data_IF_607950722823
#
_entry.id   IF_607950722823
#
_cell.length_a   1.000
_cell.length_b   1.000
_cell.length_c   1.000
_cell.angle_alpha   90.00
_cell.angle_beta   90.00
_cell.angle_gamma   90.00
#
_symmetry.space_group_name_H-M   'P 1'
#
loop_
_entity.id
_entity.type
_entity.pdbx_description
1 polymer ?
#
# COMPACT_ATOMS: atom_id res chain seq x y z
N UNK A 1 17.23 -9.62 -62.85
CA UNK A 1 18.43 -10.90 -61.94
C UNK A 1 16.47 -11.53 -61.94
N UNK A 2 15.50 -11.42 -61.60
CA UNK A 2 14.22 -12.05 -61.02
C UNK A 2 13.61 -13.04 -62.46
N UNK A 3 14.00 -12.13 -63.88
CA UNK A 3 13.66 -12.62 -64.77
C UNK A 3 14.56 -13.74 -65.36
N UNK A 4 15.95 -13.69 -65.45
CA UNK A 4 17.08 -14.84 -65.16
C UNK A 4 16.63 -16.08 -64.20
N UNK A 5 16.08 -16.02 -63.44
CA UNK A 5 15.85 -16.77 -62.60
C UNK A 5 14.67 -17.61 -62.54
N UNK A 6 13.57 -16.73 -63.78
CA UNK A 6 12.59 -17.83 -64.08
C UNK A 6 11.54 -17.60 -63.35
N UNK A 7 11.69 -16.37 -62.86
CA UNK A 7 9.98 -16.22 -61.74
C UNK A 7 9.03 -15.58 -62.44
N UNK A 8 7.48 -15.89 -62.14
CA UNK A 8 6.68 -15.73 -62.46
C UNK A 8 6.19 -13.92 -62.00
N UNK A 9 5.25 -13.21 -63.03
CA UNK A 9 4.78 -11.79 -62.69
C UNK A 9 4.41 -11.99 -60.92
N UNK A 10 3.41 -12.90 -60.54
CA UNK A 10 2.94 -13.35 -59.63
C UNK A 10 4.01 -13.51 -58.39
N UNK A 11 4.88 -14.27 -58.51
CA UNK A 11 6.42 -14.27 -57.51
C UNK A 11 6.54 -12.72 -57.46
N UNK A 12 7.10 -12.35 -58.54
CA UNK A 12 7.44 -10.88 -58.26
C UNK A 12 7.17 -9.86 -57.36
N UNK A 13 5.17 -9.83 -57.58
CA UNK A 13 4.49 -9.38 -56.73
C UNK A 13 4.89 -9.50 -55.41
N UNK A 14 4.64 -11.00 -55.08
CA UNK A 14 4.66 -11.42 -53.67
C UNK A 14 5.68 -11.24 -52.99
N UNK A 15 6.86 -11.14 -53.78
CA UNK A 15 8.32 -10.23 -53.09
C UNK A 15 8.22 -9.11 -52.82
N UNK A 16 7.57 -8.12 -53.31
CA UNK A 16 7.07 -6.42 -53.37
C UNK A 16 6.35 -6.48 -52.18
N UNK A 17 5.24 -7.15 -52.37
CA UNK A 17 4.26 -6.90 -50.84
C UNK A 17 5.09 -7.28 -49.83
N UNK A 18 5.90 -8.20 -49.79
CA UNK A 18 7.00 -9.00 -48.77
C UNK A 18 7.74 -7.40 -48.02
N UNK A 19 8.31 -6.98 -49.29
CA UNK A 19 9.40 -5.87 -48.91
C UNK A 19 8.65 -4.65 -48.03
N UNK A 20 7.27 -4.59 -48.55
CA UNK A 20 6.23 -3.36 -47.93
C UNK A 20 6.33 -3.91 -46.62
N UNK A 21 5.52 -5.23 -46.12
CA UNK A 21 5.35 -5.61 -44.97
C UNK A 21 6.70 -5.52 -44.36
N UNK A 22 7.78 -5.62 -44.39
CA UNK A 22 9.05 -5.68 -43.72
C UNK A 22 9.58 -4.11 -43.23
N UNK A 23 9.13 -3.70 -44.19
CA UNK A 23 9.26 -1.73 -44.30
C UNK A 23 8.44 -1.63 -42.75
N UNK A 24 7.40 -1.69 -43.24
CA UNK A 24 6.46 -1.41 -42.46
C UNK A 24 6.16 -2.09 -40.80
N UNK A 25 6.81 -3.02 -40.72
CA UNK A 25 7.36 -3.78 -39.42
C UNK A 25 8.51 -3.06 -38.51
N UNK A 26 9.53 -2.58 -39.43
CA UNK A 26 10.92 -2.00 -39.09
C UNK A 26 10.85 -0.47 -38.96
N UNK A 27 9.81 0.32 -39.90
CA UNK A 27 9.79 2.05 -40.13
C UNK A 27 8.84 2.08 -38.59
N UNK A 28 8.38 3.42 -38.42
CA UNK A 28 7.69 4.20 -37.58
C UNK A 28 6.71 4.62 -38.19
N UNK A 29 5.78 4.72 -37.70
CA UNK A 29 4.91 5.56 -38.93
C UNK A 29 4.49 5.01 -39.91
N UNK A 30 2.92 5.32 -40.01
CA UNK A 30 2.06 4.78 -41.10
C UNK A 30 2.11 5.60 -42.38
N UNK A 31 2.77 6.71 -42.70
CA UNK A 31 3.54 7.32 -43.65
C UNK A 31 4.55 6.40 -44.28
N UNK A 32 5.49 5.88 -44.01
CA UNK A 32 6.47 5.43 -44.53
C UNK A 32 5.83 4.07 -45.16
N UNK A 33 5.26 3.39 -44.53
CA UNK A 33 4.20 1.64 -45.27
C UNK A 33 3.36 2.46 -46.44
N UNK A 34 2.95 3.41 -46.48
CA UNK A 34 2.12 4.20 -47.51
C UNK A 34 2.84 4.73 -48.81
N UNK A 35 4.11 5.15 -48.60
CA UNK A 35 5.36 5.78 -49.61
C UNK A 35 6.20 4.64 -49.85
N UNK A 36 5.95 3.39 -49.56
CA UNK A 36 7.01 2.24 -49.91
C UNK A 36 6.15 1.34 -50.75
N UNK A 37 4.94 1.21 -50.59
CA UNK A 37 3.39 0.81 -51.20
C UNK A 37 3.58 1.37 -52.44
N UNK A 38 3.18 2.97 -52.32
CA UNK A 38 3.40 3.24 -53.93
C UNK A 38 4.72 3.75 -54.40
N UNK A 39 5.97 3.43 -53.92
CA UNK A 39 6.96 3.52 -54.81
C UNK A 39 7.18 2.07 -55.18
N UNK A 40 6.86 0.70 -54.58
CA UNK A 40 6.74 -0.61 -55.29
C UNK A 40 5.63 -0.58 -56.24
N UNK A 41 4.53 -0.34 -56.02
CA UNK A 41 3.86 -0.27 -57.73
C UNK A 41 4.39 0.49 -58.47
N UNK A 42 5.12 1.59 -58.90
CA UNK A 42 6.23 2.08 -59.53
C UNK A 42 7.01 1.51 -60.00
N UNK A 43 8.21 0.53 -58.99
CA UNK A 43 8.65 -0.25 -59.38
C UNK A 43 8.62 -0.96 -59.90
N UNK A 44 7.40 -1.81 -59.89
CA UNK A 44 7.02 -2.86 -60.11
C UNK A 44 6.90 -2.48 -61.82
N UNK A 45 6.13 -1.40 -61.94
CA UNK A 45 5.46 -1.33 -63.35
C UNK A 45 6.82 -0.51 -64.53
N UNK A 46 8.01 0.39 -63.68
CA UNK A 46 8.80 0.69 -64.38
C UNK A 46 9.74 -0.77 -65.11
N UNK A 47 10.02 -1.80 -63.84
CA UNK A 47 10.95 -2.52 -64.26
C UNK A 47 10.12 -3.97 -65.15
N UNK A 48 9.04 -4.27 -64.71
CA UNK A 48 8.40 -5.59 -65.18
C UNK A 48 7.06 -5.05 -65.92
N UNK A 49 6.66 -4.32 -66.44
CA UNK A 49 5.74 -4.39 -66.70
C UNK A 49 6.30 -4.39 -68.53
N UNK A 50 5.44 -4.48 -69.38
CA UNK A 50 5.69 -3.96 -70.96
C UNK A 50 4.92 -3.26 -71.28
N UNK A 51 5.77 -1.94 -72.12
CA UNK A 51 6.88 -1.61 -72.92
C UNK A 51 7.86 -1.46 -71.49
N UNK A 52 9.09 -1.99 -70.91
CA UNK A 52 10.26 -2.03 -70.08
C UNK A 52 10.42 -0.73 -69.68
N UNK A 53 10.88 -0.17 -68.52
CA UNK A 53 11.45 1.14 -68.71
C UNK A 53 10.87 1.98 -68.63
N UNK A 54 9.47 2.22 -69.21
CA UNK A 54 8.71 3.40 -69.44
C UNK A 54 7.53 3.00 -67.85
N UNK A 55 7.01 4.16 -67.85
CA UNK A 55 5.47 4.22 -67.09
C UNK A 55 4.34 3.59 -67.83
N UNK A 56 4.61 3.44 -69.35
CA UNK A 56 3.35 3.15 -70.06
C UNK A 56 2.86 1.72 -69.22
N UNK A 57 1.96 1.31 -69.25
CA UNK A 57 1.34 0.23 -69.29
C UNK A 57 0.26 -0.28 -70.27
N UNK A 58 0.34 -1.01 -71.08
CA UNK A 58 -0.15 -1.69 -72.57
C UNK A 58 -0.92 -2.71 -72.36
N UNK A 59 -1.95 -2.82 -71.60
CA UNK A 59 -3.07 -3.40 -71.48
C UNK A 59 -3.74 -3.45 -70.45
N UNK A 60 -5.23 -4.18 -70.95
CA UNK A 60 -6.41 -3.80 -69.43
C UNK A 60 -6.15 -4.60 -68.11
N UNK A 61 -5.40 -5.63 -68.28
CA UNK A 61 -4.78 -6.47 -67.12
C UNK A 61 -4.25 -5.81 -66.24
N UNK A 62 -3.24 -4.41 -66.29
CA UNK A 62 -1.76 -3.99 -65.22
C UNK A 62 -2.83 -3.17 -64.61
N UNK A 63 -3.79 -2.07 -64.72
CA UNK A 63 -4.65 -1.28 -64.00
C UNK A 63 -5.37 -2.42 -62.74
N UNK A 64 -5.54 -3.26 -63.12
CA UNK A 64 -6.65 -4.03 -62.15
C UNK A 64 -5.10 -4.71 -61.02
N UNK A 65 -4.24 -4.87 -61.53
CA UNK A 65 -2.95 -5.75 -60.88
C UNK A 65 -2.37 -4.72 -60.00
N UNK A 66 -2.52 -3.73 -60.79
CA UNK A 66 -1.71 -2.15 -59.71
C UNK A 66 -2.83 -2.04 -58.63
N UNK A 67 -3.94 -2.09 -58.58
CA UNK A 67 -4.87 -1.44 -57.54
C UNK A 67 -4.85 -2.88 -56.50
N UNK A 68 -4.60 -4.46 -57.19
CA UNK A 68 -4.61 -4.82 -56.00
C UNK A 68 -3.61 -5.07 -55.15
N UNK A 69 -2.25 -4.96 -56.11
CA UNK A 69 -1.01 -4.39 -54.78
C UNK A 69 -1.06 -3.54 -54.44
N UNK A 70 -1.69 -2.62 -54.38
CA UNK A 70 -1.20 -1.19 -53.48
C UNK A 70 -2.22 -1.36 -52.67
N UNK A 71 -3.63 -2.18 -52.69
CA UNK A 71 -4.46 -2.76 -51.65
C UNK A 71 -4.32 -3.12 -50.61
N UNK A 72 -3.46 -4.53 -51.29
CA UNK A 72 -2.13 -5.36 -50.14
C UNK A 72 -2.01 -5.19 -49.66
N UNK A 73 -0.82 -3.98 -50.02
CA UNK A 73 0.09 -2.86 -49.74
C UNK A 73 -0.17 -2.41 -48.19
N UNK A 74 -1.22 -1.49 -48.67
CA UNK A 74 -1.93 -0.50 -47.74
C UNK A 74 -2.43 -1.67 -46.45
N UNK A 75 -3.22 -2.67 -46.60
CA UNK A 75 -3.84 -3.11 -45.58
C UNK A 75 -2.86 -3.71 -44.57
N UNK A 76 -1.60 -4.72 -45.41
CA UNK A 76 -0.30 -5.22 -45.04
C UNK A 76 0.12 -4.44 -44.24
N UNK A 77 0.68 -3.34 -44.57
CA UNK A 77 1.58 -2.17 -43.91
C UNK A 77 -0.04 -1.40 -42.72
N UNK A 78 -1.26 -1.19 -42.91
CA UNK A 78 -2.44 -0.82 -41.86
C UNK A 78 -2.48 -2.26 -40.53
N UNK A 79 -2.17 -3.33 -40.69
CA UNK A 79 -2.20 -4.94 -40.25
C UNK A 79 -0.68 -4.27 -39.43
N UNK A 80 0.26 -4.43 -39.97
CA UNK A 80 1.51 -4.32 -39.32
C UNK A 80 1.65 -3.61 -38.37
N UNK A 81 1.18 -2.21 -38.51
CA UNK A 81 1.39 -1.08 -37.99
C UNK A 81 0.27 -0.94 -36.03
N UNK A 82 -0.58 -1.63 -36.76
CA UNK A 82 -1.74 -2.25 -35.68
C UNK A 82 -1.17 -2.94 -34.56
N UNK A 83 -0.90 -4.18 -35.28
CA UNK A 83 0.08 -5.03 -34.32
C UNK A 83 1.23 -4.73 -33.46
N UNK A 84 2.19 -4.00 -34.40
CA UNK A 84 3.08 -3.01 -33.21
C UNK A 84 3.03 -2.15 -32.15
N UNK A 85 1.93 -1.67 -32.49
CA UNK A 85 1.15 -0.69 -31.11
C UNK A 85 0.16 -1.55 -30.46
N UNK A 86 -0.51 -3.00 -30.81
CA UNK A 86 -1.01 -3.52 -29.56
C UNK A 86 -0.15 -4.35 -29.11
N UNK A 87 1.51 -4.85 -29.56
CA UNK A 87 2.31 -5.44 -28.79
C UNK A 87 2.83 -4.47 -28.00
N UNK A 88 2.99 -3.03 -28.50
CA UNK A 88 3.90 -2.07 -28.00
C UNK A 88 2.90 -1.49 -26.17
N UNK A 89 1.37 -1.57 -26.74
CA UNK A 89 0.53 -1.28 -25.36
C UNK A 89 0.53 -2.56 -24.55
N UNK A 90 0.34 -3.74 -24.72
CA UNK A 90 0.68 -4.70 -23.92
C UNK A 90 1.89 -5.20 -23.38
N UNK A 91 2.93 -4.71 -23.73
CA UNK A 91 4.18 -4.62 -23.34
C UNK A 91 4.27 -3.49 -21.59
N UNK A 92 3.85 -2.47 -22.29
CA UNK A 92 3.62 -1.64 -21.29
C UNK A 92 2.40 -2.37 -20.03
N UNK A 93 1.08 -2.61 -20.48
CA UNK A 93 0.33 -2.90 -19.54
C UNK A 93 1.09 -4.14 -18.98
N UNK A 94 1.90 -4.93 -19.06
CA UNK A 94 2.54 -6.12 -18.74
C UNK A 94 3.58 -5.99 -17.56
N UNK A 95 4.07 -4.68 -18.24
CA UNK A 95 5.46 -3.97 -16.93
C UNK A 95 5.09 -2.92 -15.48
N UNK A 96 3.46 -2.56 -16.23
CA UNK A 96 2.63 -1.99 -14.91
C UNK A 96 2.12 -3.05 -14.27
N UNK A 97 1.79 -3.70 -14.72
CA UNK A 97 0.55 -4.89 -13.89
C UNK A 97 1.84 -5.80 -12.93
N UNK A 98 2.99 -5.84 -13.48
CA UNK A 98 3.95 -6.87 -12.88
C UNK A 98 4.82 -5.71 -11.47
N UNK A 99 4.84 -4.38 -11.96
CA UNK A 99 5.32 -3.16 -11.14
C UNK A 99 3.91 -3.06 -9.91
N UNK A 100 3.34 -3.03 -10.48
CA UNK A 100 1.75 -3.14 -9.07
C UNK A 100 2.01 -4.33 -8.17
N UNK A 101 2.13 -5.29 -8.84
CA UNK A 101 2.07 -6.96 -7.73
C UNK A 101 3.02 -6.89 -7.16
N UNK A 102 4.62 -6.77 -7.54
CA UNK A 102 5.83 -6.77 -6.52
C UNK A 102 6.03 -5.66 -5.32
N UNK A 103 5.26 -4.18 -5.90
CA UNK A 103 4.62 -3.26 -4.75
C UNK A 103 3.98 -3.50 -3.67
N UNK A 104 2.39 -4.47 -4.34
CA UNK A 104 1.66 -4.61 -3.63
C UNK A 104 2.05 -6.03 -2.47
N UNK A 105 2.77 -7.04 -3.02
CA UNK A 105 3.59 -8.33 -2.28
C UNK A 105 4.64 -7.40 -1.35
N UNK A 106 5.44 -6.92 -1.66
CA UNK A 106 5.96 -5.73 -0.53
C UNK A 106 5.56 -4.88 0.49
N UNK A 107 4.51 -4.21 0.47
CA UNK A 107 3.56 -3.43 1.15
C UNK A 107 2.61 -4.60 2.08
N UNK A 108 2.54 -5.33 1.86
CA UNK A 108 1.47 -6.49 2.61
C UNK A 108 2.93 -6.92 4.25
N UNK A 109 3.96 -7.06 4.11
CA UNK A 109 4.94 -7.19 5.39
C UNK A 109 5.39 -6.27 5.79
N UNK A 110 5.06 -5.30 5.80
CA UNK A 110 5.52 -4.00 6.28
C UNK A 110 4.21 -3.71 7.79
N UNK A 111 4.97 -3.28 8.88
CA UNK A 111 4.11 -2.87 10.18
C UNK A 111 3.97 -1.52 10.37
N UNK A 112 4.32 -1.26 9.72
CA UNK A 112 4.75 1.18 9.79
C UNK A 112 4.26 1.50 9.02
N UNK A 113 3.22 2.44 9.24
CA UNK A 113 2.99 3.61 8.17
C UNK A 113 4.21 4.10 7.92
N UNK A 114 4.92 4.49 8.33
CA UNK A 114 6.52 5.41 7.98
C UNK A 114 7.23 3.80 6.99
N UNK A 115 7.53 2.98 7.41
CA UNK A 115 7.99 2.04 6.06
C UNK A 115 7.28 1.79 5.09
N UNK A 116 6.34 1.97 4.93
CA UNK A 116 5.14 2.07 3.69
C UNK A 116 5.36 2.71 2.92
N UNK A 117 5.44 3.70 3.44
CA UNK A 117 5.91 5.71 2.82
C UNK A 117 7.14 5.36 2.20
N UNK A 118 8.18 5.02 2.96
CA UNK A 118 9.59 4.97 2.68
C UNK A 118 9.68 4.31 1.63
N UNK A 119 9.27 2.97 1.20
CA UNK A 119 9.35 1.76 0.47
C UNK A 119 8.61 2.26 -0.60
N UNK A 120 7.55 3.29 -0.92
CA UNK A 120 7.03 3.74 -1.63
C UNK A 120 7.76 4.51 -2.29
N UNK A 121 8.64 5.50 -1.66
CA UNK A 121 9.32 6.95 -2.40
C UNK A 121 10.52 6.36 -2.73
N UNK A 122 11.04 5.08 -2.34
CA UNK A 122 11.86 4.58 -2.78
C UNK A 122 12.34 3.83 -3.97
N UNK A 123 10.69 3.20 -4.15
CA UNK A 123 10.17 2.96 -5.44
C UNK A 123 9.76 3.74 -6.45
N UNK A 124 9.79 5.17 -6.16
CA UNK A 124 9.18 6.06 -7.12
C UNK A 124 10.89 6.65 -7.46
N UNK A 125 11.46 6.73 -6.36
CA UNK A 125 12.44 7.57 -6.62
C UNK A 125 13.91 6.58 -7.24
N UNK A 126 13.37 5.13 -7.45
CA UNK A 126 14.19 4.50 -8.46
C UNK A 126 13.63 4.16 -10.05
N UNK A 127 12.66 3.94 -9.68
CA UNK A 127 11.55 4.30 -11.25
C UNK A 127 11.95 5.11 -12.07
N UNK A 128 12.27 6.58 -11.47
CA UNK A 128 11.89 7.65 -12.04
C UNK A 128 13.06 8.74 -12.55
N UNK A 129 14.29 7.57 -11.64
CA UNK A 129 16.02 8.40 -11.10
C UNK A 129 15.65 10.23 -10.88
N UNK A 130 14.83 9.67 -10.10
CA UNK A 130 15.24 11.72 -9.27
C UNK A 130 14.47 11.40 -7.79
N UNK A 131 15.27 11.95 -6.83
CA UNK A 131 14.61 12.04 -5.47
C UNK A 131 13.39 12.29 -4.86
N UNK A 132 12.97 11.80 -3.85
CA UNK A 132 11.29 11.32 -3.82
C UNK A 132 11.38 12.02 -2.50
N UNK A 133 10.66 13.07 -2.01
CA UNK A 133 10.19 13.84 -0.55
C UNK A 133 8.82 12.73 -0.26
N UNK A 134 8.66 12.89 1.25
CA UNK A 134 7.56 11.82 2.03
C UNK A 134 7.17 12.59 2.96
N UNK A 135 5.69 12.79 3.56
CA UNK A 135 5.66 13.04 5.17
C UNK A 135 4.18 11.97 5.18
N UNK A 136 4.55 11.85 6.70
CA UNK A 136 3.27 11.32 7.03
C UNK A 136 2.09 12.44 7.66
N UNK A 137 0.52 11.96 6.83
CA UNK A 137 -0.24 12.82 7.78
C UNK A 137 -0.46 12.56 9.18
N UNK A 138 0.04 13.29 10.19
CA UNK A 138 -0.81 13.60 11.68
C UNK A 138 -1.32 15.01 11.58
N UNK A 139 -2.55 14.96 11.78
CA UNK A 139 -3.74 16.11 11.86
C UNK A 139 -2.71 16.88 13.11
N UNK A 140 -2.09 16.35 14.27
CA UNK A 140 -1.46 16.75 15.27
C UNK A 140 -0.36 17.85 15.27
N UNK A 141 0.73 17.11 14.18
CA UNK A 141 1.89 17.57 13.92
C UNK A 141 2.09 18.61 12.42
N UNK A 142 3.45 19.01 12.56
CA UNK A 142 3.40 19.34 11.16
C UNK A 142 4.02 18.86 10.28
N UNK A 143 4.16 18.66 9.28
CA UNK A 143 4.58 17.99 8.57
C UNK A 143 5.85 17.98 8.32
N UNK A 144 6.58 16.10 8.80
CA UNK A 144 8.24 16.03 9.14
C UNK A 144 8.30 15.39 7.52
N UNK A 145 8.84 15.92 6.58
CA UNK A 145 9.44 15.23 5.38
C UNK A 145 10.83 14.73 5.37
N UNK A 146 11.20 13.54 4.75
CA UNK A 146 12.44 12.76 4.66
C UNK A 146 12.06 12.64 2.98
N UNK A 147 13.30 12.17 3.17
CA UNK A 147 14.16 11.81 1.43
C UNK A 147 13.91 10.94 0.97
N UNK A 148 14.26 10.13 0.10
CA UNK A 148 14.57 8.84 -0.79
C UNK A 148 15.69 9.57 -2.08
N UNK A 149 16.81 9.44 -2.41
CA UNK A 149 17.62 8.25 -1.66
C UNK A 149 18.21 9.35 -0.40
N UNK A 150 18.22 8.65 0.72
CA UNK A 150 19.11 9.33 2.33
C UNK A 150 19.86 9.95 1.68
N UNK A 151 20.82 9.95 0.67
CA UNK A 151 22.18 10.85 1.03
C UNK A 151 21.84 12.19 0.24
N UNK A 152 20.56 12.63 -0.24
CA UNK A 152 20.40 13.80 -0.66
C UNK A 152 19.49 14.96 0.01
N UNK A 153 20.04 14.76 1.58
CA UNK A 153 19.43 15.74 2.17
C UNK A 153 19.61 17.32 1.92
N UNK A 154 20.42 17.47 1.01
CA UNK A 154 20.56 18.80 0.48
C UNK A 154 19.62 19.45 -0.23
N UNK A 155 18.66 18.86 -0.78
CA UNK A 155 17.20 19.22 -1.00
C UNK A 155 16.08 19.13 -0.17
N UNK A 156 16.59 18.93 0.86
CA UNK A 156 15.32 18.95 2.14
C UNK A 156 15.13 20.09 2.87
N UNK A 157 16.50 20.45 2.63
CA UNK A 157 16.99 21.61 2.85
C UNK A 157 16.71 23.10 2.01
N UNK A 158 16.61 23.21 0.84
CA UNK A 158 15.99 23.84 -0.19
C UNK A 158 14.50 24.10 -0.31
N UNK A 159 13.98 22.88 0.81
CA UNK A 159 12.58 23.20 0.17
C UNK A 159 11.61 24.60 0.89
N UNK A 160 11.59 25.38 -0.13
CA UNK A 160 10.80 26.67 0.49
C UNK A 160 9.55 26.99 0.91
N UNK A 161 9.77 27.91 1.66
CA UNK A 161 8.18 28.09 2.65
C UNK A 161 6.57 27.83 1.37
N UNK A 162 7.25 27.90 0.66
CA UNK A 162 5.80 27.93 -0.70
C UNK A 162 6.15 26.73 -1.02
N UNK A 163 6.87 25.69 -1.55
CA UNK A 163 6.40 24.77 -1.84
C UNK A 163 5.79 23.79 -0.15
N UNK A 164 6.20 24.23 0.73
CA UNK A 164 5.66 23.40 2.03
C UNK A 164 4.19 23.89 2.15
N UNK A 165 3.79 25.43 1.75
CA UNK A 165 2.57 25.45 1.56
C UNK A 165 1.42 25.26 0.56
N UNK A 166 2.25 24.47 -0.88
CA UNK A 166 1.69 23.72 -1.67
C UNK A 166 1.59 22.12 -1.14
N UNK A 167 2.77 21.44 -0.23
CA UNK A 167 2.10 20.32 0.31
C UNK A 167 1.01 20.07 1.58
N UNK A 168 1.09 21.11 2.71
CA UNK A 168 -0.50 21.59 3.10
C UNK A 168 -1.33 22.00 2.27
N UNK A 169 -1.86 22.35 1.48
CA UNK A 169 -2.48 22.51 0.89
C UNK A 169 -3.46 20.98 0.04
N UNK A 170 -2.11 20.37 -0.63
CA UNK A 170 -2.69 18.88 -1.00
C UNK A 170 -3.35 18.23 0.38
N UNK A 171 -2.74 18.23 1.54
CA UNK A 171 -2.91 17.43 3.25
C UNK A 171 -4.30 17.88 3.10
N UNK A 172 -4.78 18.92 3.11
CA UNK A 172 -6.33 19.45 3.39
C UNK A 172 -7.12 19.40 2.76
N UNK A 173 -7.00 19.21 1.14
CA UNK A 173 -7.96 19.15 -0.26
C UNK A 173 -8.22 17.55 -0.41
N UNK A 174 -7.08 16.66 -0.26
CA UNK A 174 -6.86 15.64 -1.01
C UNK A 174 -7.09 15.71 -2.28
N UNK A 175 -6.45 16.80 -2.79
CA UNK A 175 -5.86 16.82 -4.29
C UNK A 175 -4.40 16.77 -4.62
N UNK A 176 -4.08 16.20 -5.50
CA UNK A 176 -2.55 16.51 -6.14
C UNK A 176 -2.50 18.20 -6.10
N UNK A 177 -1.36 18.67 -6.28
CA UNK A 177 -1.19 20.37 -6.80
C UNK A 177 0.58 20.32 -7.07
N UNK A 178 1.00 21.48 -7.57
CA UNK A 178 2.25 21.80 -7.84
C UNK A 178 2.48 21.64 -9.46
N UNK A 179 3.32 21.67 -9.67
CA UNK A 179 4.10 21.52 -10.74
C UNK A 179 3.75 20.19 -12.15
N UNK A 180 3.21 20.81 -13.24
CA UNK A 180 2.05 19.25 -14.13
C UNK A 180 0.83 19.91 -13.84
N UNK A 181 0.56 20.44 -12.74
CA UNK A 181 -0.95 19.84 -12.58
C UNK A 181 -1.94 21.69 -13.06
N UNK A 182 -3.10 21.86 -12.22
CA UNK A 182 -4.20 22.59 -12.57
C UNK A 182 -4.28 23.72 -11.37
N UNK A 183 -3.53 22.77 -10.73
CA UNK A 183 -3.52 23.53 -8.86
C UNK A 183 -2.16 23.99 -8.41
N UNK A 184 -1.69 25.34 -8.11
CA UNK A 184 -0.63 25.83 -7.77
C UNK A 184 0.59 25.23 -9.03
N UNK A 185 0.49 25.80 -9.80
CA UNK A 185 1.67 25.08 -10.94
C UNK A 185 2.89 25.78 -10.84
N UNK A 186 3.37 26.78 -10.51
CA UNK A 186 4.43 27.80 -10.17
C UNK A 186 5.28 26.58 -9.33
N UNK A 187 4.83 25.95 -8.25
CA UNK A 187 6.07 25.19 -7.94
C UNK A 187 6.99 24.54 -8.41
N UNK A 188 8.22 24.42 -8.05
CA UNK A 188 8.97 23.48 -8.68
C UNK A 188 8.87 22.10 -8.52
N UNK A 189 8.03 21.45 -7.54
CA UNK A 189 7.74 19.77 -6.95
C UNK A 189 6.40 20.14 -7.59
N UNK A 190 5.87 18.60 -8.01
CA UNK A 190 4.61 17.72 -7.89
C UNK A 190 4.13 17.01 -6.82
N UNK A 191 3.40 17.23 -5.75
CA UNK A 191 2.95 16.79 -4.82
C UNK A 191 1.58 15.90 -5.10
N UNK A 192 1.46 14.96 -4.40
CA UNK A 192 0.18 13.91 -4.34
C UNK A 192 -0.10 13.55 -3.21
N UNK A 193 -1.25 13.34 -3.17
CA UNK A 193 -1.42 12.73 -2.15
C UNK A 193 -1.85 11.21 -1.67
N UNK A 194 -1.33 10.65 -0.69
CA UNK A 194 -1.19 9.23 -0.42
C UNK A 194 -2.92 9.21 0.21
N UNK A 195 -3.70 8.44 -0.62
CA UNK A 195 -5.35 8.15 -0.15
C UNK A 195 -5.38 6.74 0.40
N UNK A 196 -5.78 6.93 1.73
CA UNK A 196 -7.00 5.78 2.96
C UNK A 196 -8.48 6.43 2.22
N UNK A 197 -9.58 5.35 2.91
CA UNK A 197 -10.90 5.32 2.75
C UNK A 197 -11.26 6.68 3.42
N UNK A 198 -10.43 6.90 4.94
CA UNK A 198 -10.85 8.24 5.43
C UNK A 198 -10.33 9.10 5.33
N UNK A 199 -9.06 9.33 4.40
CA UNK A 199 -8.66 10.86 3.98
C UNK A 199 -7.05 10.65 3.61
N UNK A 200 -6.27 11.82 3.68
CA UNK A 200 -5.01 11.86 3.21
C UNK A 200 -3.88 11.28 4.52
N UNK A 201 -3.28 10.22 4.35
CA UNK A 201 -2.45 9.51 4.64
C UNK A 201 -1.28 10.04 4.80
N UNK A 202 -1.04 10.40 3.89
CA UNK A 202 0.23 10.71 3.76
C UNK A 202 0.50 11.94 2.55
N UNK A 203 1.70 12.51 2.44
CA UNK A 203 2.03 13.23 0.98
C UNK A 203 3.37 12.61 0.67
N UNK A 204 3.68 12.91 -0.79
CA UNK A 204 4.41 12.35 -1.76
C UNK A 204 5.24 13.44 -2.33
N UNK A 205 6.27 14.02 -2.48
CA UNK A 205 6.64 15.52 -3.41
C UNK A 205 7.69 14.86 -4.24
N UNK A 206 7.40 14.68 -5.66
CA UNK A 206 8.59 14.68 -7.06
C UNK A 206 9.16 15.57 -7.16
N UNK A 207 10.63 16.27 -7.19
CA UNK A 207 10.87 17.42 -8.07
C UNK A 207 10.60 17.60 -9.69
N UNK A 208 10.26 18.70 -10.14
CA UNK A 208 9.91 18.99 -11.97
C UNK A 208 11.17 19.67 -12.23
N UNK A 209 11.61 20.52 -11.85
CA UNK A 209 12.55 21.22 -12.00
C UNK A 209 13.72 20.81 -12.37
N UNK A 210 14.52 20.50 -13.42
CA UNK A 210 15.60 19.98 -14.03
C UNK A 210 15.53 18.59 -14.22
N UNK A 211 14.01 18.02 -14.14
CA UNK A 211 13.80 16.84 -14.64
C UNK A 211 12.92 17.01 -15.82
N UNK A 212 12.92 15.53 -16.54
CA UNK A 212 12.07 15.00 -17.64
C UNK A 212 10.49 15.40 -17.22
N UNK A 213 9.78 16.13 -17.91
CA UNK A 213 8.11 16.44 -17.27
C UNK A 213 7.80 14.54 -17.40
N UNK A 214 7.25 14.20 -16.77
CA UNK A 214 6.68 13.20 -16.07
C UNK A 214 5.17 13.00 -17.22
N UNK A 215 5.15 11.82 -18.07
CA UNK A 215 4.36 11.29 -18.97
C UNK A 215 2.96 11.03 -18.33
N UNK A 216 2.01 10.93 -19.41
CA UNK A 216 0.82 10.54 -18.40
C UNK A 216 0.34 8.83 -17.80
N UNK A 217 1.25 7.99 -18.77
CA UNK A 217 1.61 6.44 -18.21
C UNK A 217 2.22 7.05 -16.88
N UNK A 218 3.39 7.44 -16.80
CA UNK A 218 4.26 7.67 -15.51
C UNK A 218 3.56 8.06 -14.45
N UNK A 219 2.62 9.67 -14.83
CA UNK A 219 1.86 10.17 -13.55
C UNK A 219 0.85 9.28 -12.86
N UNK A 220 0.23 8.34 -14.13
CA UNK A 220 -0.75 7.23 -13.50
C UNK A 220 -0.39 6.46 -12.82
N UNK A 221 0.97 5.68 -13.50
CA UNK A 221 1.70 4.78 -12.34
C UNK A 221 1.91 5.36 -11.16
N UNK A 222 2.50 6.56 -10.75
CA UNK A 222 2.77 7.59 -9.67
C UNK A 222 1.30 6.92 -8.54
N UNK A 223 0.26 7.74 -8.92
CA UNK A 223 -1.06 7.69 -8.73
C UNK A 223 -1.37 6.07 -7.90
N UNK A 224 -1.30 5.11 -8.62
CA UNK A 224 -1.39 3.79 -8.52
C UNK A 224 -0.68 3.30 -7.66
N UNK A 225 0.72 3.22 -7.34
CA UNK A 225 1.35 2.93 -6.61
C UNK A 225 1.37 3.75 -5.25
N UNK A 226 0.90 5.04 -5.05
CA UNK A 226 0.33 5.93 -4.45
C UNK A 226 -0.69 5.13 -3.39
N UNK A 227 -2.15 4.75 -4.40
CA UNK A 227 -3.16 4.21 -3.80
C UNK A 227 -2.47 2.81 -3.21
N UNK A 228 -2.04 2.15 -3.79
CA UNK A 228 -1.66 0.94 -2.91
C UNK A 228 -0.96 1.11 -1.58
N UNK A 229 0.11 2.55 -1.42
CA UNK A 229 0.35 2.20 -0.31
C UNK A 229 -0.35 3.41 0.91
N UNK A 230 -1.47 3.74 0.36
CA UNK A 230 -2.42 4.06 0.78
C UNK A 230 -3.38 3.34 1.94
N UNK A 231 -3.85 2.24 0.95
CA UNK A 231 -4.29 0.55 1.29
C UNK A 231 -3.27 0.23 1.92
N UNK A 232 -2.46 -0.05 1.89
CA UNK A 232 -1.43 -1.09 2.84
C UNK A 232 -1.15 -0.04 4.23
N UNK A 233 -1.31 1.66 4.43
CA UNK A 233 -0.98 2.13 5.42
C UNK A 233 -2.74 2.08 6.28
N UNK A 234 -3.57 1.99 5.59
CA UNK A 234 -4.75 1.67 6.37
C UNK A 234 -5.24 0.48 6.70
N UNK A 235 -4.77 -0.40 6.32
CA UNK A 235 -4.32 -2.01 6.89
C UNK A 235 -4.05 -1.68 8.17
N UNK A 236 -3.01 -1.22 8.00
CA UNK A 236 -1.72 -1.59 9.35
C UNK A 236 -2.76 -0.31 10.58
N UNK A 237 -3.09 0.60 10.23
CA UNK A 237 -3.88 0.89 11.12
C UNK A 237 -5.24 0.56 11.98
N UNK A 238 -6.09 0.10 11.20
CA UNK A 238 -7.18 -0.72 11.20
C UNK A 238 -6.37 -1.67 11.95
N UNK A 239 -5.49 -2.82 12.17
CA UNK A 239 -4.58 -3.74 12.54
C UNK A 239 -4.32 -3.69 14.02
N UNK A 240 -3.92 -2.11 14.05
CA UNK A 240 -3.66 -1.11 15.67
C UNK A 240 -4.75 -1.30 16.29
N UNK A 241 -5.60 -0.64 15.65
CA UNK A 241 -7.17 -0.46 16.35
C UNK A 241 -8.03 -1.57 16.80
N UNK A 242 -8.24 -2.49 16.25
CA UNK A 242 -8.69 -3.96 16.81
C UNK A 242 -7.65 -4.50 18.14
N UNK A 243 -6.30 -4.42 17.95
CA UNK A 243 -5.45 -4.88 18.33
C UNK A 243 -5.81 -3.70 20.07
N UNK A 244 -6.06 -2.94 19.87
CA UNK A 244 -6.21 -1.60 21.03
C UNK A 244 -7.66 -2.41 21.67
N UNK A 245 -8.61 -1.94 20.83
CA UNK A 245 -10.00 -3.03 21.30
C UNK A 245 -9.89 -4.27 21.73
N UNK A 246 -8.90 -5.28 21.30
CA UNK A 246 -9.20 -6.67 22.06
C UNK A 246 -8.62 -6.36 23.21
N UNK A 247 -7.32 -5.69 23.31
CA UNK A 247 -6.77 -5.61 24.68
C UNK A 247 -7.71 -4.99 25.84
N UNK A 248 -8.15 -4.12 25.02
CA UNK A 248 -9.44 -3.38 26.52
C UNK A 248 -10.27 -4.34 26.48
N UNK A 249 -10.85 -5.25 25.77
CA UNK A 249 -11.70 -6.28 25.92
C UNK A 249 -11.55 -6.98 26.77
N UNK A 250 -10.32 -7.63 26.85
CA UNK A 250 -9.74 -8.55 27.61
C UNK A 250 -9.36 -8.38 29.23
N UNK A 251 -9.02 -6.71 28.86
CA UNK A 251 -8.87 -6.26 30.69
C UNK A 251 -10.16 -6.02 31.02
N UNK A 252 -11.82 -5.61 30.59
CA UNK A 252 -12.94 -5.35 30.65
C UNK A 252 -13.31 -6.90 31.51
N UNK A 253 -12.90 -7.91 30.70
CA UNK A 253 -13.33 -9.70 31.22
C UNK A 253 -12.74 -9.92 32.38
N UNK A 254 -11.35 -9.97 32.35
CA UNK A 254 -10.64 -10.09 33.75
C UNK A 254 -11.28 -9.71 35.13
N UNK A 255 -11.26 -8.00 34.37
CA UNK A 255 -12.19 -7.18 35.85
C UNK A 255 -13.43 -7.76 36.16
N UNK A 256 -14.45 -8.26 35.79
CA UNK A 256 -15.59 -8.74 35.39
C UNK A 256 -15.39 -10.07 36.04
N UNK A 257 -14.59 -11.06 35.72
CA UNK A 257 -14.41 -12.36 36.45
C UNK A 257 -13.72 -12.23 37.10
N UNK A 258 -12.86 -10.99 37.98
CA UNK A 258 -12.25 -10.89 38.89
C UNK A 258 -13.38 -10.33 40.44
N UNK A 259 -14.13 -9.50 39.84
CA UNK A 259 -15.42 -9.35 40.72
C UNK A 259 -16.24 -10.47 40.94
N UNK A 260 -16.57 -11.45 40.13
CA UNK A 260 -17.58 -12.53 40.56
C UNK A 260 -16.90 -13.30 41.70
N UNK A 261 -15.66 -13.63 41.19
CA UNK A 261 -14.79 -14.83 42.17
C UNK A 261 -14.38 -14.26 43.75
N UNK A 262 -14.21 -12.67 43.19
CA UNK A 262 -14.43 -12.12 45.24
C UNK A 262 -15.97 -11.97 45.88
N UNK A 263 -16.65 -11.56 44.81
CA UNK A 263 -18.33 -11.52 45.97
C UNK A 263 -18.40 -12.98 45.37
N UNK A 264 -18.31 -14.18 44.96
CA UNK A 264 -18.33 -15.50 45.34
C UNK A 264 -18.04 -16.12 46.80
N UNK A 265 -16.34 -15.41 46.95
CA UNK A 265 -15.43 -16.07 48.57
C UNK A 265 -15.84 -15.18 49.19
N UNK A 266 -16.38 -13.82 49.06
CA UNK A 266 -16.97 -12.98 50.19
C UNK A 266 -18.25 -13.10 50.96
N UNK A 267 -19.55 -14.12 49.95
CA UNK A 267 -20.62 -14.51 50.52
C UNK A 267 -20.64 -15.49 51.27
N UNK A 268 -19.67 -16.50 51.11
CA UNK A 268 -19.61 -17.87 51.89
C UNK A 268 -19.80 -17.45 53.56
N UNK A 269 -18.28 -16.64 53.96
CA UNK A 269 -17.70 -16.69 55.10
C UNK A 269 -18.93 -15.32 55.62
N UNK A 270 -19.59 -14.87 54.68
CA UNK A 270 -20.70 -13.84 55.14
C UNK A 270 -21.91 -14.50 56.01
N UNK A 271 -22.66 -15.95 54.97
CA UNK A 271 -23.53 -16.49 55.07
C UNK A 271 -23.17 -17.25 55.99
N UNK A 272 -22.27 -17.82 56.69
CA UNK A 272 -21.30 -18.75 58.21
C UNK A 272 -21.95 -17.56 59.28
N UNK A 273 -20.95 -16.57 58.97
CA UNK A 273 -21.39 -15.52 60.30
C UNK A 273 -22.70 -15.18 60.51
N UNK A 274 -23.46 -14.60 59.68
CA UNK A 274 -24.90 -14.63 59.96
C UNK A 274 -25.75 -16.15 60.47
N UNK A 275 -25.17 -16.99 59.46
CA UNK A 275 -25.84 -18.10 59.96
C UNK A 275 -25.73 -18.36 62.12
N UNK A 276 -24.21 -18.50 62.40
CA UNK A 276 -23.91 -18.60 63.55
C UNK A 276 -24.53 -17.34 64.18
N UNK A 277 -24.43 -16.37 63.95
CA UNK A 277 -25.69 -14.87 65.17
C UNK A 277 -26.84 -15.56 64.82
N UNK A 278 -27.38 -15.95 63.98
CA UNK A 278 -28.97 -16.44 64.03
C UNK A 278 -29.01 -16.95 65.10
N UNK A 279 -28.41 -18.20 64.93
CA UNK A 279 -28.37 -19.65 66.09
C UNK A 279 -28.07 -18.81 67.60
N UNK A 280 -27.15 -18.04 67.49
CA UNK A 280 -26.99 -17.42 68.79
C UNK A 280 -27.70 -16.15 69.28
N UNK A 281 -28.99 -15.55 68.73
CA UNK A 281 -29.70 -15.07 68.88
C UNK A 281 -31.20 -15.58 69.07
N UNK A 282 -31.01 -17.02 68.36
CA UNK A 282 -32.60 -17.45 68.81
C UNK A 282 -32.45 -18.52 69.77
N UNK A 283 -31.56 -19.07 70.31
CA UNK A 283 -31.39 -20.23 70.75
C UNK A 283 -30.31 -20.28 72.52
N UNK A 284 -29.83 -18.89 72.83
CA UNK A 284 -28.49 -18.56 73.24
C UNK A 284 -28.57 -19.42 74.74
N UNK A 285 -30.28 -19.45 75.17
CA UNK A 285 -30.44 -19.56 76.60
C UNK A 285 -30.67 -21.57 76.57
N UNK A 286 -30.27 -21.76 75.72
CA UNK A 286 -30.37 -23.71 75.37
C UNK A 286 -29.59 -24.08 74.87
N UNK A 287 -28.49 -23.00 74.29
CA UNK A 287 -27.42 -23.73 73.88
C UNK A 287 -26.05 -24.19 75.06
N UNK A 288 -25.31 -25.49 74.58
CA UNK A 288 -24.89 -26.36 75.36
C UNK A 288 -23.12 -25.04 75.34
N UNK A 289 -22.19 -24.72 76.46
CA UNK A 289 -21.09 -23.97 76.57
C UNK A 289 -20.07 -24.11 75.12
N UNK A 290 -20.17 -25.65 75.08
CA UNK A 290 -19.23 -26.22 74.18
C UNK A 290 -19.96 -25.89 72.64
N UNK A 291 -21.14 -25.74 72.42
CA UNK A 291 -21.40 -25.14 71.04
C UNK A 291 -21.89 -23.71 71.12
N UNK A 292 -21.78 -22.42 72.42
CA UNK A 292 -21.68 -21.37 71.86
C UNK A 292 -20.37 -20.58 71.58
N UNK A 293 -19.27 -21.28 72.37
CA UNK A 293 -17.93 -21.39 72.26
C UNK A 293 -17.26 -21.88 70.89
N UNK A 294 -17.68 -22.85 70.27
CA UNK A 294 -17.60 -22.95 68.81
C UNK A 294 -17.99 -22.46 67.74
N UNK A 295 -19.19 -21.11 67.57
CA UNK A 295 -19.95 -20.46 67.03
C UNK A 295 -18.93 -19.60 67.24
N UNK A 296 -18.72 -18.82 68.41
CA UNK A 296 -17.98 -17.63 68.76
C UNK A 296 -16.15 -17.58 67.84
N UNK A 297 -15.79 -18.60 67.98
CA UNK A 297 -14.74 -19.09 67.59
C UNK A 297 -14.98 -19.20 65.59
N UNK A 298 -16.03 -19.70 65.25
CA UNK A 298 -16.09 -19.72 63.98
C UNK A 298 -16.25 -18.65 62.73
N UNK A 299 -17.15 -17.44 63.93
CA UNK A 299 -17.37 -15.88 63.56
C UNK A 299 -15.96 -15.42 63.70
N UNK A 300 -14.95 -15.44 64.56
CA UNK A 300 -13.99 -14.61 64.47
C UNK A 300 -13.17 -15.16 63.45
N UNK A 301 -12.87 -16.45 62.86
CA UNK A 301 -11.98 -17.07 61.83
C UNK A 301 -12.55 -16.57 61.16
N UNK A 302 -14.06 -16.28 60.15
CA UNK A 302 -14.17 -16.14 59.32
C UNK A 302 -14.48 -14.65 59.33
N UNK A 303 -14.42 -13.56 60.39
CA UNK A 303 -14.18 -12.26 60.31
C UNK A 303 -12.21 -11.95 59.73
N UNK A 304 -11.84 -12.53 60.63
CA UNK A 304 -10.32 -12.46 60.09
C UNK A 304 -9.77 -13.06 58.98
N UNK A 305 -10.51 -14.26 58.18
CA UNK A 305 -10.31 -14.29 56.90
C UNK A 305 -10.85 -13.15 55.98
N UNK A 306 -11.97 -12.79 56.14
CA UNK A 306 -12.73 -11.45 55.00
C UNK A 306 -11.15 -10.37 55.68
N UNK A 307 -10.99 -9.78 56.55
CA UNK A 307 -10.10 -8.95 56.77
C UNK A 307 -9.09 -9.15 56.02
N UNK A 308 -8.20 -10.15 56.03
CA UNK A 308 -7.06 -10.08 55.23
C UNK A 308 -7.38 -10.55 53.67
N UNK A 309 -8.26 -10.91 53.28
CA UNK A 309 -8.99 -10.91 51.65
C UNK A 309 -8.61 -9.67 51.83
N UNK A 310 -9.85 -8.32 52.05
CA UNK A 310 -9.80 -6.99 51.68
C UNK A 310 -8.31 -6.42 51.87
N UNK A 311 -7.79 -6.61 52.70
CA UNK A 311 -6.26 -6.12 52.84
C UNK A 311 -5.30 -6.81 51.31
N UNK A 312 -5.28 -7.99 50.53
CA UNK A 312 -4.93 -8.34 49.60
C UNK A 312 -5.23 -8.02 48.66
N UNK A 313 -6.59 -7.97 48.30
CA UNK A 313 -7.61 -7.33 47.48
C UNK A 313 -6.79 -5.57 47.09
N UNK A 314 -6.79 -4.87 48.36
CA UNK A 314 -6.69 -3.44 48.09
C UNK A 314 -5.06 -3.24 48.27
N UNK A 315 -3.92 -4.16 48.33
CA UNK A 315 -3.23 -4.27 48.01
C UNK A 315 -2.72 -4.32 46.33
N UNK A 316 -3.53 -5.46 46.34
CA UNK A 316 -3.67 -6.01 44.44
C UNK A 316 -3.97 -4.64 43.88
N UNK A 317 -4.88 -3.87 43.83
CA UNK A 317 -5.28 -2.63 43.10
C UNK A 317 -4.62 -1.71 43.40
N UNK A 318 -3.55 -1.20 44.64
CA UNK A 318 -3.01 -0.34 44.71
C UNK A 318 -1.13 -0.57 43.62
N UNK A 319 -0.73 -1.87 43.34
CA UNK A 319 -0.29 -2.50 42.41
C UNK A 319 -0.64 -2.31 41.57
N UNK A 320 -1.54 -2.17 40.35
CA UNK A 320 -2.02 -2.16 39.77
C UNK A 320 -2.23 -0.12 38.78
N UNK A 321 -2.70 0.57 40.48
CA UNK A 321 -2.76 2.29 40.27
C UNK A 321 -1.76 2.33 40.23
N UNK A 322 -0.72 2.03 40.75
CA UNK A 322 0.41 3.09 40.89
C UNK A 322 1.42 1.98 40.31
N UNK A 323 2.52 2.57 39.65
CA UNK A 323 3.86 2.91 39.15
C UNK A 323 4.47 2.43 40.18
N UNK A 324 4.35 1.68 41.43
CA UNK A 324 5.41 1.47 42.39
C UNK A 324 6.81 1.59 42.46
N UNK A 325 7.48 1.94 41.85
CA UNK A 325 8.38 1.98 42.14
C UNK A 325 9.23 0.55 43.13
N UNK A 326 9.24 -0.31 42.68
CA UNK A 326 9.93 -1.52 43.76
C UNK A 326 10.98 -1.50 44.32
N UNK A 327 10.62 -1.12 45.35
CA UNK A 327 12.24 -0.46 46.33
C UNK A 327 12.76 -1.98 45.95
N UNK A 328 13.87 -2.16 45.55
CA UNK A 328 14.51 -3.73 45.43
C UNK A 328 15.59 -3.35 46.76
N UNK A 329 15.51 -4.01 47.48
CA UNK A 329 16.80 -4.40 48.45
C UNK A 329 17.54 -5.84 48.09
N UNK A 330 19.01 -6.18 48.27
CA UNK A 330 19.18 -6.85 48.14
C UNK A 330 18.97 -7.63 50.40
N UNK A 331 18.55 -9.11 49.90
CA UNK A 331 18.24 -9.75 50.71
C UNK A 331 18.59 -11.46 50.92
N UNK A 332 19.27 -11.88 51.71
CA UNK A 332 19.73 -13.15 51.40
C UNK A 332 18.38 -14.01 51.61
N UNK A 333 18.45 -15.15 50.76
CA UNK A 333 17.71 -16.30 49.94
C UNK A 333 16.92 -16.57 51.66
N UNK A 334 17.90 -17.26 52.41
CA UNK A 334 17.70 -17.68 53.83
C UNK A 334 17.32 -16.80 54.59
N UNK A 335 17.17 -15.39 54.80
CA UNK A 335 16.16 -14.65 55.61
C UNK A 335 14.78 -15.04 54.68
N UNK A 336 14.58 -14.66 53.33
CA UNK A 336 13.32 -14.84 52.89
C UNK A 336 12.57 -16.18 52.95
N UNK A 337 12.94 -17.27 53.27
CA UNK A 337 12.50 -18.80 54.08
C UNK A 337 12.17 -18.50 55.21
N UNK A 338 12.48 -18.41 56.03
CA UNK A 338 12.76 -18.03 57.37
C UNK A 338 11.37 -17.06 57.75
N UNK A 339 11.13 -15.83 56.85
CA UNK A 339 9.89 -15.41 57.35
C UNK A 339 8.52 -15.69 56.44
N UNK A 340 9.02 -16.69 55.49
CA UNK A 340 7.53 -17.42 54.69
C UNK A 340 7.11 -18.70 55.40
N UNK A 341 8.03 -19.41 56.69
CA UNK A 341 7.33 -20.03 57.64
C UNK A 341 6.90 -20.10 58.85
#
# INVERSE_FOLDING_TARGET
>A
AFDWAGFSESNIITIYILGVLVTAVSASGHLYGAANSLLSVLAFNFFFTEPRFTLQADGPSYPVTFLIMLSSSIIASSLASRVKEQARMAAEKSYYTELLLGSSQKLQTIRTEWDCLRLTAEQLSRMFDRPVIYALNDADKELDFRIEPADEHTLLEKLSTEEIGVAKWVQKNNKHAGATTNTLPDSKWLFLSVRGTRGVMGIVGVPIAGYVVPDAFEKNLMVALLGECGLSQERIRLEEERNQIALQTQRESLQANLLRAVSHDLRTPLTNINGSVGILMGKDQTLKPEVREQLYTAIDDDTNWLINMTENLLAATQLETDRTKLKTAPELLEDLFQSAV
#
